data_IF_836428694270
#
_entry.id   IF_836428694270
#
_cell.length_a   1.000
_cell.length_b   1.000
_cell.length_c   1.000
_cell.angle_alpha   90.00
_cell.angle_beta   90.00
_cell.angle_gamma   90.00
#
_symmetry.space_group_name_H-M   'P 1'
#
loop_
_entity.id
_entity.type
_entity.pdbx_description
1 polymer ?
#
# COMPACT_ATOMS: atom_id res chain seq x y z
N UNK A 1 0.40 -12.32 9.01
CA UNK A 1 -0.55 -11.80 8.03
C UNK A 1 -1.11 -9.64 8.41
N UNK A 2 -1.52 -9.30 9.40
CA UNK A 2 -1.88 -8.52 9.76
C UNK A 2 -0.77 -6.87 9.52
N UNK A 3 0.40 -7.20 9.86
CA UNK A 3 1.24 -6.65 9.81
C UNK A 3 1.34 -5.34 8.12
N UNK A 4 1.77 -6.25 6.94
CA UNK A 4 1.49 -5.54 5.84
C UNK A 4 0.55 -4.41 5.58
N UNK A 5 -0.68 -5.01 6.32
CA UNK A 5 -2.37 -4.21 6.12
C UNK A 5 -2.28 -3.22 7.03
N UNK A 6 -1.49 -3.13 7.97
CA UNK A 6 -1.44 -1.54 9.37
C UNK A 6 -0.23 -1.33 8.21
N UNK A 7 0.65 -1.83 7.91
CA UNK A 7 1.70 -0.98 6.91
C UNK A 7 1.03 0.08 5.89
N UNK A 8 0.04 -0.51 5.28
CA UNK A 8 -0.74 -0.30 4.03
C UNK A 8 -1.64 1.54 4.47
N UNK A 9 -2.23 0.95 5.58
CA UNK A 9 -3.40 1.84 6.26
C UNK A 9 -2.43 2.77 6.86
N UNK A 10 -1.76 2.72 7.73
CA UNK A 10 -0.67 3.93 7.87
C UNK A 10 0.18 4.69 6.75
N UNK A 11 0.51 4.28 5.93
CA UNK A 11 1.07 4.96 4.62
C UNK A 11 -0.42 5.87 4.16
N UNK A 12 -1.25 5.09 4.07
CA UNK A 12 -2.71 5.55 3.68
C UNK A 12 -3.41 7.06 4.53
N UNK A 13 -2.90 6.59 5.94
CA UNK A 13 -3.60 7.82 7.06
C UNK A 13 -2.35 8.92 6.57
N UNK A 14 -1.14 8.85 6.29
CA UNK A 14 -0.28 9.98 6.05
C UNK A 14 -0.50 10.32 5.02
N UNK A 15 -0.81 9.72 3.66
CA UNK A 15 -1.52 10.29 2.61
C UNK A 15 -2.08 11.00 2.67
N UNK A 16 -3.68 10.57 3.11
CA UNK A 16 -4.83 12.08 3.28
C UNK A 16 -4.16 12.63 4.73
N UNK A 17 -3.33 12.58 5.67
CA UNK A 17 -3.44 13.75 6.33
C UNK A 17 -2.25 14.80 5.57
N UNK A 18 -1.42 14.59 4.59
CA UNK A 18 -0.74 15.48 3.75
C UNK A 18 -1.95 16.48 2.31
N UNK A 19 -2.64 15.36 2.32
CA UNK A 19 -3.76 16.29 1.68
C UNK A 19 -4.94 16.81 2.18
N UNK A 20 -5.35 16.46 3.62
CA UNK A 20 -6.04 17.25 4.02
C UNK A 20 -5.47 18.40 4.19
N UNK A 21 -4.13 18.86 4.93
CA UNK A 21 -2.92 19.35 4.79
C UNK A 21 -2.81 20.90 3.58
N UNK A 22 -2.76 20.22 2.63
CA UNK A 22 -2.82 20.87 1.60
C UNK A 22 -4.28 21.94 0.75
N UNK A 23 -5.47 20.93 1.79
CA UNK A 23 -6.47 21.31 0.98
C UNK A 23 -6.70 22.78 2.46
N UNK A 24 -6.17 22.18 3.56
CA UNK A 24 -6.58 23.43 4.50
C UNK A 24 -5.97 24.86 4.43
N UNK A 25 -4.65 24.37 3.92
CA UNK A 25 -3.65 25.53 3.34
C UNK A 25 -4.16 26.56 2.15
N UNK A 26 -4.75 25.49 1.14
CA UNK A 26 -5.53 26.30 -0.29
C UNK A 26 -6.91 27.34 0.13
N UNK A 27 -7.65 26.82 0.95
CA UNK A 27 -8.94 27.44 1.45
C UNK A 27 -9.14 28.18 2.42
N UNK A 28 -8.19 27.79 3.97
CA UNK A 28 -8.48 28.57 4.94
C UNK A 28 -6.80 29.72 4.85
N UNK A 29 -5.84 29.44 4.00
CA UNK A 29 -4.53 30.22 3.72
C UNK A 29 -4.58 30.87 2.88
N UNK A 30 -3.99 32.39 2.39
CA UNK A 30 -3.92 32.60 0.91
C UNK A 30 -1.82 32.59 1.03
N UNK A 31 -1.92 31.32 0.30
CA UNK A 31 -0.49 31.01 0.39
C UNK A 31 0.54 31.58 -0.43
N UNK A 32 2.14 31.95 -0.18
CA UNK A 32 2.57 32.16 -1.15
C UNK A 32 2.58 31.60 -2.48
N UNK A 33 3.49 31.93 -3.99
CA UNK A 33 3.82 30.40 -4.29
C UNK A 33 4.56 29.49 -4.45
N UNK A 34 5.89 30.12 -3.16
CA UNK A 34 6.91 29.42 -2.73
C UNK A 34 6.22 27.91 -1.85
N UNK A 35 5.46 28.84 -0.72
CA UNK A 35 5.10 27.95 0.22
C UNK A 35 3.57 27.25 -0.37
N UNK A 36 3.30 27.47 -1.70
CA UNK A 36 2.59 26.32 -2.26
C UNK A 36 3.05 25.33 -3.30
N UNK A 37 3.99 25.51 -3.98
CA UNK A 37 4.37 24.59 -4.27
C UNK A 37 5.44 23.26 -3.51
N UNK A 38 5.91 23.37 -2.02
CA UNK A 38 6.81 22.81 -1.13
C UNK A 38 5.75 22.32 -1.04
N UNK A 39 3.87 22.22 -0.45
CA UNK A 39 3.13 21.75 0.06
C UNK A 39 2.58 20.71 -0.66
N UNK A 40 2.78 21.11 -2.11
CA UNK A 40 1.90 20.04 -3.30
C UNK A 40 2.94 19.40 -3.47
N UNK A 41 3.94 19.27 -3.27
CA UNK A 41 5.59 18.30 -3.71
C UNK A 41 5.35 17.65 -2.50
N UNK A 42 5.35 17.87 -1.33
CA UNK A 42 5.22 16.99 -0.30
C UNK A 42 4.16 15.82 -0.07
N UNK A 43 2.95 16.72 -0.87
CA UNK A 43 2.06 15.76 -0.82
C UNK A 43 1.98 14.78 -2.38
N UNK A 44 2.32 15.14 -3.08
CA UNK A 44 3.21 14.70 -4.12
C UNK A 44 3.88 13.38 -3.95
N UNK A 45 4.54 13.57 -2.94
CA UNK A 45 5.72 12.63 -2.64
C UNK A 45 5.12 11.70 -1.98
N UNK A 46 3.92 12.02 -0.75
CA UNK A 46 2.98 10.62 -0.38
C UNK A 46 2.35 10.09 -1.13
N UNK A 47 1.72 11.02 -2.05
CA UNK A 47 1.02 9.70 -3.10
C UNK A 47 1.71 8.44 -3.35
N UNK A 48 3.36 8.87 -4.21
CA UNK A 48 4.36 7.93 -4.63
C UNK A 48 4.62 6.43 -3.77
N UNK A 49 5.33 7.23 -2.44
CA UNK A 49 5.49 6.84 -1.22
C UNK A 49 4.11 5.05 -0.78
N UNK A 50 3.09 5.82 -1.03
CA UNK A 50 1.66 5.15 -1.18
C UNK A 50 1.80 4.53 -1.93
N UNK A 51 1.95 4.61 -3.33
CA UNK A 51 1.46 3.59 -4.38
C UNK A 51 2.51 2.46 -4.45
N UNK A 52 4.71 2.75 -3.81
CA UNK A 52 5.20 1.82 -3.51
C UNK A 52 5.33 1.27 -2.50
N UNK A 53 4.34 1.24 -1.44
CA UNK A 53 3.88 0.76 -0.59
C UNK A 53 3.02 -0.48 -1.12
N UNK A 54 1.46 -0.05 -1.56
CA UNK A 54 0.46 -0.81 -2.24
C UNK A 54 1.27 -2.02 -3.31
N UNK A 55 2.30 -1.41 -4.10
CA UNK A 55 2.97 -2.44 -4.72
C UNK A 55 3.78 -3.73 -4.34
N UNK A 56 4.43 -3.21 -3.06
CA UNK A 56 4.59 -4.31 -2.23
C UNK A 56 3.78 -5.13 -1.29
N UNK A 57 2.92 -4.45 -0.83
CA UNK A 57 2.05 -5.16 -0.04
C UNK A 57 1.20 -6.24 -1.10
N UNK A 58 0.81 -5.75 -1.84
CA UNK A 58 -0.19 -6.20 -2.82
C UNK A 58 1.12 -7.38 -3.62
N UNK A 59 2.21 -7.30 -3.98
CA UNK A 59 3.02 -8.02 -5.03
C UNK A 59 3.15 -9.26 -4.00
N UNK A 60 3.43 -9.37 -2.84
CA UNK A 60 3.50 -10.31 -1.67
C UNK A 60 2.31 -10.91 -1.45
N UNK A 61 0.98 -10.62 -1.24
CA UNK A 61 -0.03 -11.43 -1.44
C UNK A 61 -0.19 -12.35 -2.60
N UNK A 62 -0.08 -11.69 -3.98
CA UNK A 62 -0.15 -12.67 -4.85
C UNK A 62 1.17 -13.28 -4.57
N UNK A 63 1.82 -13.65 -4.52
CA UNK A 63 3.03 -14.42 -3.95
C UNK A 63 2.46 -15.21 -3.15
N UNK A 64 1.99 -14.92 -2.09
CA UNK A 64 1.43 -15.87 -1.04
C UNK A 64 0.36 -16.68 -1.63
N UNK A 65 -0.77 -16.36 -2.31
CA UNK A 65 -1.80 -16.73 -3.02
C UNK A 65 -1.12 -18.41 -4.20
N UNK A 66 0.00 -17.58 -4.70
CA UNK A 66 0.22 -18.87 -5.57
C UNK A 66 0.91 -19.52 -4.65
N UNK A 67 2.22 -19.38 -3.95
CA UNK A 67 2.14 -21.05 -2.88
C UNK A 67 1.23 -21.35 -2.54
N UNK A 68 0.34 -20.78 -1.82
CA UNK A 68 -1.01 -21.82 -1.30
C UNK A 68 -1.16 -22.19 -2.40
N UNK A 69 -1.78 -21.96 -3.78
CA UNK A 69 -2.52 -22.85 -4.65
C UNK A 69 -1.21 -24.09 -5.08
N UNK A 70 0.03 -23.96 -5.20
CA UNK A 70 0.89 -24.63 -5.63
C UNK A 70 0.77 -25.84 -4.60
N UNK A 71 1.06 -25.62 -3.12
CA UNK A 71 1.33 -26.44 -2.15
C UNK A 71 -0.01 -27.00 -2.05
N UNK A 72 -1.19 -26.87 -2.37
CA UNK A 72 -2.84 -27.59 -2.41
C UNK A 72 -2.67 -28.18 -3.72
N UNK A 73 -2.03 -27.90 -4.91
CA UNK A 73 -1.57 -28.93 -5.79
C UNK A 73 -0.45 -30.11 -5.47
N UNK A 74 0.57 -29.58 -5.03
CA UNK A 74 1.33 -30.77 -4.41
C UNK A 74 0.91 -32.12 -3.37
N UNK A 75 -0.11 -31.09 -2.47
CA UNK A 75 -1.28 -32.31 -1.23
C UNK A 75 -2.11 -33.36 -3.16
N UNK A 76 -2.58 -32.82 -3.88
CA UNK A 76 -3.76 -33.80 -4.77
C UNK A 76 -2.75 -34.46 -5.35
N UNK A 77 -1.29 -34.52 -6.12
CA UNK A 77 -1.10 -35.54 -7.05
C UNK A 77 -0.05 -35.93 -6.22
N UNK A 78 0.86 -35.59 -5.13
CA UNK A 78 1.33 -36.25 -4.43
C UNK A 78 1.43 -37.06 -3.21
N UNK A 79 -0.07 -36.13 -2.30
CA UNK A 79 -0.44 -36.99 -1.32
C UNK A 79 -1.33 -37.68 -1.52
N UNK A 80 -1.82 -38.31 -2.54
CA UNK A 80 -3.01 -39.56 -2.54
C UNK A 80 -2.43 -41.12 -2.92
N UNK A 81 -1.18 -41.37 -2.66
CA UNK A 81 -0.19 -42.41 -3.14
C UNK A 81 -0.53 -43.63 -1.95
N UNK A 82 -0.98 -43.38 -0.72
CA UNK A 82 -0.38 -44.50 0.06
C UNK A 82 -1.79 -45.58 0.97
N UNK A 83 -2.92 -45.38 0.43
CA UNK A 83 -3.95 -45.69 0.39
C UNK A 83 -5.05 -46.40 -0.52
N UNK A 84 -4.47 -47.46 -1.28
CA UNK A 84 -5.10 -48.28 -2.14
C UNK A 84 -4.07 -49.56 -2.25
#
# INVERSE_FOLDING_TARGET
MRARWIVLSVAGAVCVAAWTAVAIAYFAFSPTLTTWTILVTIAAISLEVLFWVAAGVLGWSFLAGRRATLERLKQRFFGGGSDA
#
